data_IF_452300490967
#
_entry.id   IF_452300490967
#
_cell.length_a   1.000
_cell.length_b   1.000
_cell.length_c   1.000
_cell.angle_alpha   90.00
_cell.angle_beta   90.00
_cell.angle_gamma   90.00
#
_symmetry.space_group_name_H-M   'P 1'
#
loop_
_entity.id
_entity.type
_entity.pdbx_description
1 polymer ?
#
# COMPACT_ATOMS: atom_id res chain seq x y z
N UNK A 1 -32.38 -15.85 -17.57
CA UNK A 1 -32.04 -14.58 -17.77
C UNK A 1 -30.79 -14.15 -16.49
N UNK A 2 -29.76 -14.16 -16.69
CA UNK A 2 -28.68 -13.96 -15.10
C UNK A 2 -28.55 -12.31 -14.95
N UNK A 3 -28.49 -11.92 -13.84
CA UNK A 3 -27.80 -10.47 -13.63
C UNK A 3 -26.94 -9.87 -14.03
N UNK A 4 -26.30 -8.60 -14.80
CA UNK A 4 -25.06 -8.43 -15.42
C UNK A 4 -23.81 -8.92 -14.48
N UNK A 5 -24.45 -8.68 -13.19
CA UNK A 5 -22.92 -8.73 -11.81
C UNK A 5 -22.82 -9.75 -11.47
N UNK A 6 -24.04 -11.11 -11.64
CA UNK A 6 -24.41 -12.14 -10.90
C UNK A 6 -23.03 -13.20 -11.51
N UNK A 7 -21.64 -13.22 -10.60
CA UNK A 7 -20.63 -14.02 -11.03
C UNK A 7 -20.96 -15.39 -10.41
N UNK A 8 -22.33 -16.13 -10.53
CA UNK A 8 -22.06 -17.83 -9.97
C UNK A 8 -21.96 -18.18 -10.90
N UNK A 9 -21.03 -19.68 -10.71
CA UNK A 9 -20.25 -20.36 -11.91
C UNK A 9 -21.38 -21.37 -12.61
N UNK A 10 -21.16 -21.34 -14.07
CA UNK A 10 -22.15 -22.01 -14.82
C UNK A 10 -22.06 -23.42 -14.29
N UNK A 11 -23.67 -24.11 -13.81
CA UNK A 11 -23.73 -25.57 -14.23
C UNK A 11 -22.70 -26.56 -14.88
N UNK A 12 -22.46 -27.39 -14.50
CA UNK A 12 -21.84 -28.76 -14.94
C UNK A 12 -22.70 -29.35 -15.80
N UNK A 13 -23.84 -28.80 -15.85
CA UNK A 13 -24.66 -30.06 -16.64
C UNK A 13 -24.76 -29.84 -18.16
N UNK A 14 -23.59 -30.00 -18.82
CA UNK A 14 -24.09 -30.15 -20.53
C UNK A 14 -24.25 -31.32 -21.08
N UNK A 15 -24.86 -31.59 -21.90
CA UNK A 15 -25.02 -32.90 -22.68
C UNK A 15 -24.11 -33.66 -23.49
N UNK A 16 -22.98 -32.48 -23.85
CA UNK A 16 -21.82 -32.71 -24.64
C UNK A 16 -20.55 -32.94 -23.87
N UNK A 17 -20.13 -33.84 -24.00
CA UNK A 17 -18.15 -33.96 -23.51
C UNK A 17 -17.69 -32.83 -24.04
N UNK A 18 -17.99 -32.63 -25.43
CA UNK A 18 -16.19 -31.62 -26.02
C UNK A 18 -16.57 -29.93 -25.61
N UNK A 19 -17.83 -29.40 -24.59
CA UNK A 19 -17.83 -28.47 -24.36
C UNK A 19 -17.57 -28.20 -22.90
N UNK A 20 -16.74 -29.59 -22.19
CA UNK A 20 -16.51 -29.20 -20.60
C UNK A 20 -15.00 -28.59 -21.01
N UNK A 21 -14.06 -28.68 -21.53
CA UNK A 21 -13.11 -27.50 -21.36
C UNK A 21 -13.30 -26.10 -21.68
N UNK A 22 -14.19 -25.95 -22.28
CA UNK A 22 -14.90 -24.15 -22.10
C UNK A 22 -15.55 -24.26 -20.63
N UNK A 23 -16.28 -24.94 -20.40
CA UNK A 23 -16.64 -24.52 -19.06
C UNK A 23 -16.11 -24.30 -18.44
N UNK A 24 -14.92 -25.23 -18.26
CA UNK A 24 -14.00 -25.25 -17.31
C UNK A 24 -13.31 -23.95 -16.92
N UNK A 25 -12.62 -23.40 -18.84
CA UNK A 25 -12.16 -22.62 -18.63
C UNK A 25 -12.90 -20.97 -18.29
N UNK A 26 -14.37 -20.96 -18.88
CA UNK A 26 -15.00 -20.06 -18.44
C UNK A 26 -15.46 -19.79 -16.50
N UNK A 27 -15.51 -21.02 -15.80
CA UNK A 27 -15.91 -20.97 -14.33
C UNK A 27 -14.28 -20.52 -14.14
N UNK A 28 -13.19 -21.12 -14.36
CA UNK A 28 -12.28 -20.31 -14.26
C UNK A 28 -11.76 -18.64 -14.08
N UNK A 29 -12.82 -18.45 -15.09
CA UNK A 29 -12.30 -16.75 -15.60
C UNK A 29 -13.56 -16.14 -14.32
N UNK A 30 -14.66 -16.57 -14.49
CA UNK A 30 -15.97 -15.99 -13.05
C UNK A 30 -14.82 -16.16 -11.79
N UNK A 31 -14.38 -17.41 -11.61
CA UNK A 31 -14.10 -17.04 -10.24
C UNK A 31 -12.72 -16.50 -10.12
N UNK A 32 -11.73 -15.93 -11.07
CA UNK A 32 -10.73 -15.17 -11.01
C UNK A 32 -11.28 -13.79 -10.98
N UNK A 33 -12.42 -13.13 -11.74
CA UNK A 33 -13.09 -12.01 -11.77
C UNK A 33 -13.57 -11.78 -10.24
N UNK A 34 -14.49 -12.89 -9.66
CA UNK A 34 -14.85 -12.63 -8.24
C UNK A 34 -13.82 -12.59 -7.20
N UNK A 35 -12.65 -13.19 -7.56
CA UNK A 35 -11.63 -12.80 -6.60
C UNK A 35 -11.29 -11.42 -7.03
N UNK A 36 -10.55 -10.81 -7.75
CA UNK A 36 -10.14 -9.22 -8.61
C UNK A 36 -11.33 -8.19 -7.81
N UNK A 37 -12.65 -8.88 -8.00
CA UNK A 37 -14.02 -7.66 -6.86
C UNK A 37 -13.57 -7.44 -5.64
N UNK A 38 -13.92 -8.58 -5.18
CA UNK A 38 -13.53 -9.00 -3.67
C UNK A 38 -12.58 -8.40 -3.13
N UNK A 39 -11.14 -8.25 -4.12
CA UNK A 39 -9.90 -7.30 -3.70
C UNK A 39 -9.79 -6.28 -3.95
N UNK A 40 -10.74 -5.75 -4.33
CA UNK A 40 -11.56 -4.75 -4.49
C UNK A 40 -12.42 -3.56 -3.93
N UNK A 41 -12.90 -4.39 -3.76
CA UNK A 41 -13.69 -3.47 -2.73
C UNK A 41 -13.63 -3.50 -1.20
N UNK A 42 -12.56 -4.55 -0.67
CA UNK A 42 -11.67 -4.09 0.26
C UNK A 42 -10.84 -3.14 0.37
N UNK A 43 -10.06 -3.13 -0.78
CA UNK A 43 -9.40 -2.33 -0.71
C UNK A 43 -9.55 -0.88 -0.86
N UNK A 44 -10.92 -0.57 -1.29
CA UNK A 44 -11.80 0.64 -1.42
C UNK A 44 -12.05 0.72 0.29
N UNK A 45 -12.31 -0.37 0.81
CA UNK A 45 -13.14 -0.17 2.27
C UNK A 45 -11.51 0.25 3.55
N UNK A 46 -10.63 -0.55 3.26
CA UNK A 46 -9.62 0.11 3.92
C UNK A 46 -8.69 1.25 3.69
N UNK A 47 -8.90 1.82 2.50
CA UNK A 47 -8.58 2.70 1.60
C UNK A 47 -9.24 4.48 2.92
N UNK A 48 -10.56 3.76 2.38
CA UNK A 48 -11.20 5.20 3.21
C UNK A 48 -11.72 4.93 4.91
N UNK A 49 -10.97 3.50 5.50
CA UNK A 49 -10.79 3.69 7.10
C UNK A 49 -9.65 4.39 7.14
N UNK A 50 -8.43 3.99 6.39
CA UNK A 50 -7.26 4.71 6.67
C UNK A 50 -7.06 6.41 6.47
N UNK A 51 -7.98 6.76 5.58
CA UNK A 51 -7.93 8.42 5.26
C UNK A 51 -8.83 8.87 6.11
N UNK A 52 -9.89 8.24 6.87
CA UNK A 52 -10.86 8.89 8.15
C UNK A 52 -10.06 8.87 9.17
N UNK A 53 -9.04 8.56 10.05
CA UNK A 53 -8.39 8.19 10.83
C UNK A 53 -8.15 9.61 10.78
N UNK A 54 -6.85 10.35 10.25
CA UNK A 54 -6.12 11.10 10.03
C UNK A 54 -7.06 12.81 9.30
N UNK A 55 -7.95 12.18 8.85
CA UNK A 55 -8.75 13.69 8.49
C UNK A 55 -9.65 13.91 9.86
N UNK A 56 -10.06 13.01 10.76
CA UNK A 56 -10.46 12.97 11.99
C UNK A 56 -9.61 13.91 13.08
N UNK A 57 -8.03 13.56 13.02
CA UNK A 57 -7.37 14.42 13.81
C UNK A 57 -7.39 15.18 13.42
N UNK A 58 -6.91 15.92 12.34
CA UNK A 58 -6.93 16.87 11.57
C UNK A 58 -8.54 17.95 11.86
N UNK A 59 -9.33 17.18 11.77
CA UNK A 59 -10.55 18.52 12.86
C UNK A 59 -10.72 18.35 14.39
N UNK A 60 -10.04 17.37 14.72
CA UNK A 60 -9.85 18.10 16.14
C UNK A 60 -8.58 19.05 16.33
N UNK A 61 -7.39 18.98 15.56
CA UNK A 61 -6.71 19.93 15.48
C UNK A 61 -6.95 21.20 15.17
N UNK A 62 -7.66 21.31 14.24
CA UNK A 62 -8.45 22.76 13.76
C UNK A 62 -9.79 23.03 14.80
N UNK A 63 -10.29 22.19 15.72
CA UNK A 63 -10.90 22.72 16.81
C UNK A 63 -10.43 22.80 17.90
N UNK A 64 -9.12 22.66 18.59
CA UNK A 64 -8.15 22.94 19.62
C UNK A 64 -7.96 24.02 18.65
N UNK A 65 -7.55 24.66 18.04
CA UNK A 65 -6.78 25.77 17.19
C UNK A 65 -7.89 26.98 17.58
N UNK A 66 -9.20 26.64 17.02
CA UNK A 66 -10.18 27.76 16.77
C UNK A 66 -10.96 27.76 18.32
N UNK A 67 -10.42 27.10 19.38
CA UNK A 67 -11.39 27.41 20.88
C UNK A 67 -9.84 28.01 21.82
N UNK A 68 -9.04 28.35 20.86
CA UNK A 68 -7.86 28.96 21.85
C UNK A 68 -7.63 30.60 21.48
N UNK A 69 -7.37 31.49 21.90
CA UNK A 69 -7.38 32.99 22.23
C UNK A 69 -5.44 33.54 21.93
N UNK A 70 -4.71 32.23 22.56
CA UNK A 70 -3.28 32.53 22.57
C UNK A 70 -2.48 32.42 21.47
N UNK A 71 -1.66 32.93 21.02
CA UNK A 71 -1.06 32.85 19.69
C UNK A 71 -0.22 31.88 19.66
N UNK A 72 0.51 31.43 20.76
CA UNK A 72 1.33 30.11 20.95
C UNK A 72 0.70 29.12 20.63
N UNK A 73 -0.16 28.59 21.36
CA UNK A 73 -1.72 27.56 20.96
C UNK A 73 -1.94 27.70 19.60
N UNK A 74 -2.17 28.82 19.07
CA UNK A 74 -2.26 28.45 17.70
C UNK A 74 -0.94 27.97 16.64
N UNK A 75 0.03 28.39 16.74
CA UNK A 75 1.62 27.66 16.17
C UNK A 75 1.46 26.23 16.20
N UNK A 76 1.41 25.82 17.94
CA UNK A 76 1.70 24.61 18.07
C UNK A 76 0.56 23.66 17.05
N UNK A 77 -0.72 24.05 17.41
CA UNK A 77 -1.55 23.33 16.24
C UNK A 77 -1.36 23.31 15.53
N UNK A 78 -1.06 24.53 14.43
CA UNK A 78 -0.55 24.58 13.41
C UNK A 78 0.68 23.71 12.29
N UNK A 79 1.55 23.66 13.27
CA UNK A 79 2.87 22.72 13.59
C UNK A 79 2.09 21.40 13.66
N UNK A 80 1.31 20.79 14.82
CA UNK A 80 0.25 19.51 14.53
C UNK A 80 -0.63 18.96 13.36
N UNK A 81 -1.05 20.06 12.41
CA UNK A 81 -1.65 19.95 11.38
C UNK A 81 -0.85 19.90 10.27
N UNK A 82 0.20 20.34 10.27
CA UNK A 82 1.17 20.38 9.06
C UNK A 82 1.74 18.88 8.94
N UNK A 83 2.08 18.36 10.58
CA UNK A 83 2.79 16.93 10.36
C UNK A 83 1.68 15.70 10.06
N UNK A 84 0.54 16.03 10.53
CA UNK A 84 -0.65 15.61 10.00
C UNK A 84 -1.11 15.50 8.94
N UNK A 85 -1.14 16.50 7.96
CA UNK A 85 -1.50 16.47 6.72
C UNK A 85 -0.05 15.95 5.89
N UNK A 86 0.98 16.18 6.23
CA UNK A 86 2.20 15.04 5.68
C UNK A 86 1.92 13.51 5.76
N UNK A 87 1.70 12.91 6.59
CA UNK A 87 1.12 11.51 7.25
C UNK A 87 0.50 11.18 6.42
N UNK A 88 -0.69 12.39 6.03
CA UNK A 88 -1.73 11.90 5.11
C UNK A 88 -1.18 11.69 3.76
N UNK A 89 -0.20 13.09 3.17
CA UNK A 89 0.20 12.62 1.72
C UNK A 89 0.67 11.35 1.79
N UNK A 90 1.65 11.42 2.54
CA UNK A 90 2.53 9.86 2.20
C UNK A 90 1.35 8.67 2.48
N UNK A 91 0.36 8.51 2.93
CA UNK A 91 -0.61 7.63 3.30
C UNK A 91 -1.32 7.35 2.06
N UNK A 92 -1.72 8.76 1.46
CA UNK A 92 -2.48 8.81 0.02
C UNK A 92 -2.00 8.04 -0.94
N UNK A 93 -0.26 8.58 -0.51
CA UNK A 93 1.27 7.91 -2.03
C UNK A 93 0.89 6.63 -1.96
N UNK A 94 0.91 5.74 -0.78
CA UNK A 94 1.03 4.93 -0.53
C UNK A 94 -0.21 3.82 -1.14
N UNK A 95 -1.74 4.75 -0.74
CA UNK A 95 -2.34 4.06 -1.43
C UNK A 95 -2.69 3.81 -3.09
N UNK A 96 -2.34 4.60 -3.55
CA UNK A 96 -2.38 5.13 -5.14
C UNK A 96 -1.26 3.99 -5.50
N UNK A 97 0.22 3.84 -4.82
CA UNK A 97 0.64 3.07 -5.36
C UNK A 97 0.20 1.39 -5.14
N UNK A 98 -0.20 0.95 -4.19
CA UNK A 98 -0.71 -0.06 -3.55
C UNK A 98 -2.06 -0.40 -5.11
N UNK A 99 -2.46 0.39 -5.34
CA UNK A 99 -3.44 0.11 -6.72
C UNK A 99 -3.19 0.09 -7.52
N UNK A 100 -1.69 0.50 -8.22
CA UNK A 100 -0.72 0.40 -9.69
C UNK A 100 -0.10 -0.80 -9.36
N UNK A 101 0.30 -1.16 -8.46
CA UNK A 101 0.69 -2.66 -8.57
C UNK A 101 -0.46 -3.81 -8.13
N UNK A 102 -1.65 -3.59 -7.70
CA UNK A 102 -2.54 -4.76 -8.15
C UNK A 102 -3.22 -4.43 -9.70
N UNK A 103 -3.17 -3.52 -10.32
CA UNK A 103 -3.35 -3.11 -11.72
C UNK A 103 -2.51 -4.02 -12.76
N UNK A 104 -0.84 -3.77 -12.28
CA UNK A 104 0.07 -4.84 -12.45
C UNK A 104 -0.02 -6.13 -12.70
N UNK A 105 -0.75 -6.60 -11.35
CA UNK A 105 -0.57 -7.93 -10.99
C UNK A 105 -1.49 -8.66 -12.24
N UNK A 106 -2.52 -8.06 -12.99
CA UNK A 106 -3.49 -8.68 -13.66
C UNK A 106 -2.81 -8.45 -15.11
N UNK A 107 -1.16 -7.80 -15.52
CA UNK A 107 -0.59 -8.10 -16.50
C UNK A 107 0.10 -9.21 -16.47
N UNK A 108 -0.25 -10.60 -16.98
CA UNK A 108 0.67 -11.40 -17.23
C UNK A 108 2.01 -11.24 -17.60
N UNK A 109 3.12 -11.64 -16.83
CA UNK A 109 4.96 -11.16 -17.17
C UNK A 109 5.14 -10.16 -16.53
N UNK A 110 5.27 -9.99 -15.25
CA UNK A 110 6.04 -9.12 -14.41
C UNK A 110 7.18 -9.36 -14.14
N UNK A 111 7.99 -9.00 -15.70
CA UNK A 111 9.33 -9.06 -15.34
C UNK A 111 10.16 -9.28 -14.55
N UNK A 112 10.66 -10.10 -13.61
CA UNK A 112 11.75 -10.11 -12.76
C UNK A 112 13.07 -9.75 -13.32
N UNK A 113 13.73 -8.84 -12.69
CA UNK A 113 15.02 -8.28 -13.74
C UNK A 113 15.84 -8.97 -12.36
N UNK A 114 17.69 -9.00 -12.59
CA UNK A 114 18.26 -8.51 -11.68
C UNK A 114 18.44 -7.42 -11.24
N UNK A 115 18.30 -7.00 -9.64
CA UNK A 115 18.08 -5.92 -8.56
C UNK A 115 19.11 -6.78 -7.84
N UNK A 116 20.62 -5.44 -7.53
CA UNK A 116 20.48 -5.49 -6.28
C UNK A 116 20.35 -4.82 -4.80
N UNK A 117 20.21 -5.95 -3.99
CA UNK A 117 19.02 -5.27 -3.13
C UNK A 117 19.75 -4.52 -1.99
N UNK A 118 21.11 -4.86 -1.75
CA UNK A 118 21.95 -4.45 -1.20
C UNK A 118 21.96 -2.82 -1.29
N UNK A 119 21.69 -2.10 -2.45
CA UNK A 119 21.94 -0.87 -2.80
C UNK A 119 20.51 -0.14 -2.49
N UNK A 120 19.33 -1.06 -2.61
CA UNK A 120 18.24 -0.57 -2.63
C UNK A 120 18.03 -0.59 -0.89
N UNK A 121 18.89 -1.52 0.17
CA UNK A 121 18.55 -1.12 1.37
C UNK A 121 19.24 -0.04 1.74
N UNK A 122 20.74 0.14 1.24
CA UNK A 122 21.68 1.16 1.43
C UNK A 122 20.92 3.04 0.99
N UNK A 123 20.26 2.47 -0.09
CA UNK A 123 19.23 3.93 -0.32
C UNK A 123 18.01 4.43 0.95
N UNK A 124 17.25 2.98 0.77
CA UNK A 124 16.38 4.01 1.91
C UNK A 124 16.92 3.84 2.81
N UNK A 125 18.17 3.05 3.72
CA UNK A 125 18.80 3.73 5.30
C UNK A 125 19.05 5.32 5.25
N UNK A 126 19.70 5.63 4.03
CA UNK A 126 20.04 6.58 3.97
C UNK A 126 19.01 7.29 3.75
N UNK A 127 18.18 7.44 2.88
CA UNK A 127 16.90 7.90 3.23
C UNK A 127 16.23 8.54 4.25
N UNK A 128 16.72 7.36 5.04
CA UNK A 128 15.55 8.43 6.80
C UNK A 128 16.61 8.20 7.80
N UNK A 129 17.91 8.51 7.82
CA UNK A 129 18.48 8.95 8.64
C UNK A 129 17.99 10.10 9.23
N UNK A 130 17.37 11.48 8.59
CA UNK A 130 16.98 12.56 9.35
C UNK A 130 15.76 12.00 10.50
N UNK A 131 15.06 11.10 9.77
CA UNK A 131 13.87 10.53 10.66
C UNK A 131 15.05 9.67 11.87
N UNK A 132 15.14 8.91 11.52
CA UNK A 132 16.65 7.98 12.73
C UNK A 132 16.70 9.44 13.70
N UNK A 133 17.39 10.17 13.09
CA UNK A 133 18.50 11.23 13.76
C UNK A 133 17.50 11.82 14.79
N UNK A 134 16.01 12.02 14.34
CA UNK A 134 15.06 13.18 15.24
C UNK A 134 14.60 12.21 16.48
N UNK A 135 15.01 11.10 15.99
CA UNK A 135 14.50 9.74 17.17
C UNK A 135 15.74 9.68 18.33
N UNK A 136 16.60 10.30 17.73
CA UNK A 136 17.73 9.76 18.30
C UNK A 136 18.25 7.58 18.54
N UNK A 137 17.68 7.41 16.81
CA UNK A 137 17.83 5.74 16.45
C UNK A 137 18.58 6.14 15.73
N UNK A 138 19.73 4.79 15.86
CA UNK A 138 21.14 4.72 15.53
C UNK A 138 20.81 3.99 13.98
N UNK A 139 20.76 4.28 12.91
CA UNK A 139 20.35 3.57 11.27
C UNK A 139 21.66 3.10 10.91
N UNK A 140 21.66 2.16 10.70
CA UNK A 140 22.92 1.20 9.85
C UNK A 140 22.59 0.43 8.68
N UNK A 141 23.90 0.29 7.89
CA UNK A 141 23.25 -0.80 6.88
C UNK A 141 24.31 -1.93 7.19
N UNK A 142 23.90 -3.08 7.18
CA UNK A 142 24.85 -4.36 7.99
C UNK A 142 24.92 -5.41 7.08
N UNK A 143 25.73 -5.62 6.11
CA UNK A 143 25.24 -6.98 5.15
C UNK A 143 26.15 -6.69 4.16
N UNK A 144 26.28 -7.95 3.18
CA UNK A 144 27.57 -7.49 1.93
C UNK A 144 26.93 -6.35 0.97
N UNK A 145 28.43 -6.32 0.47
CA UNK A 145 28.22 -4.72 -0.81
C UNK A 145 27.54 -5.01 -1.81
N UNK A 146 27.15 -6.19 -1.89
CA UNK A 146 26.26 -6.32 -3.34
C UNK A 146 25.59 -7.80 -2.90
N UNK A 147 24.08 -7.65 -3.45
CA UNK A 147 23.10 -9.19 -3.33
C UNK A 147 21.89 -8.85 -4.64
N UNK A 148 22.39 -9.76 -5.26
CA UNK A 148 21.72 -9.66 -6.51
C UNK A 148 20.10 -10.53 -6.17
N UNK A 149 19.01 -10.17 -6.59
CA UNK A 149 18.49 -11.18 -6.43
C UNK A 149 16.84 -10.89 -7.76
N UNK A 150 16.05 -11.39 -7.95
CA UNK A 150 14.94 -11.65 -9.25
C UNK A 150 14.01 -10.33 -8.51
N UNK A 151 13.88 -9.67 -9.07
CA UNK A 151 12.34 -8.53 -8.38
C UNK A 151 12.43 -7.50 -9.20
N UNK A 152 11.01 -6.25 -8.84
CA UNK A 152 11.06 -5.03 -9.74
C UNK A 152 11.50 -4.58 -8.49
N UNK A 153 12.85 -3.50 -9.35
CA UNK A 153 13.39 -2.40 -7.74
C UNK A 153 11.87 -1.79 -7.46
N UNK A 154 11.81 -0.99 -8.03
CA UNK A 154 10.40 -0.54 -7.17
C UNK A 154 9.67 -0.78 -5.96
N UNK A 155 9.25 -2.38 -6.17
CA UNK A 155 8.92 -3.18 -4.98
C UNK A 155 9.82 -3.52 -4.31
N UNK A 156 10.81 -3.60 -4.28
CA UNK A 156 11.87 -3.67 -3.56
C UNK A 156 12.11 -2.84 -2.49
N UNK A 157 11.87 -1.54 -2.93
CA UNK A 157 12.49 -0.41 -2.73
C UNK A 157 11.20 0.49 -1.57
N UNK A 158 10.08 0.09 -2.12
CA UNK A 158 8.82 0.03 -1.41
C UNK A 158 8.33 -1.23 0.03
N UNK A 159 8.95 -2.13 -0.63
CA UNK A 159 9.26 -2.89 0.85
C UNK A 159 9.98 -2.48 1.83
N UNK A 160 11.43 -2.37 1.59
CA UNK A 160 12.48 -1.71 2.38
C UNK A 160 11.84 -0.36 2.80
N UNK A 161 11.23 0.30 2.32
CA UNK A 161 11.24 1.55 3.30
C UNK A 161 9.67 1.47 3.96
N UNK A 162 8.94 0.45 3.94
CA UNK A 162 7.60 -0.03 4.72
C UNK A 162 8.50 -0.80 5.78
N UNK A 163 9.22 -1.45 5.61
CA UNK A 163 9.90 -2.12 7.05
C UNK A 163 10.81 -1.86 7.43
N UNK A 164 11.44 -0.55 7.32
CA UNK A 164 12.25 1.15 7.98
C UNK A 164 11.37 1.71 8.60
N UNK A 165 10.09 2.40 7.63
CA UNK A 165 8.77 2.86 8.74
C UNK A 165 8.72 2.24 9.58
N UNK A 166 8.41 0.81 9.65
CA UNK A 166 7.82 0.40 11.34
C UNK A 166 8.88 0.18 11.94
N UNK A 167 10.21 -0.11 11.41
CA UNK A 167 11.25 -0.47 12.94
C UNK A 167 11.70 0.90 13.25
N UNK A 168 11.23 2.58 12.72
CA UNK A 168 11.82 3.58 13.17
C UNK A 168 10.71 3.97 13.64
N UNK A 169 9.02 3.51 13.69
CA UNK A 169 7.92 3.27 14.82
C UNK A 169 8.08 3.25 15.83
N UNK A 170 8.61 1.73 15.57
CA UNK A 170 8.35 1.07 16.65
C UNK A 170 9.60 0.63 17.65
N UNK A 171 10.77 1.10 17.52
CA UNK A 171 12.01 1.31 18.13
C UNK A 171 12.06 1.97 19.57
N UNK A 172 12.17 1.80 20.64
CA UNK A 172 11.99 2.61 21.46
C UNK A 172 13.19 4.10 21.70
#
# INVERSE_FOLDING_TARGET
RRDPGELTPLPRVLPWSEMQPLLVAFNRYIERLRLMVARQERFSADASHQLRTPLAVLKTQVGVALASDRPQQWRESLQAMSATLDNTVALTDRLLYLSRLKASEYQAERKLQPVNLAQVLRDACFSRLPQARSKQIDLGFEGEAACQVAGEPLLLAELCANLLDNALKYTP
#
